data_IF_715546023803
#
_entry.id   IF_715546023803
#
_cell.length_a   1.000
_cell.length_b   1.000
_cell.length_c   1.000
_cell.angle_alpha   90.00
_cell.angle_beta   90.00
_cell.angle_gamma   90.00
#
_symmetry.space_group_name_H-M   'P 1'
#
loop_
_entity.id
_entity.type
_entity.pdbx_description
1 polymer ?
#
# COMPACT_ATOMS: atom_id res chain seq x y z
N UNK A 1 22.50 13.65 19.22
CA UNK A 1 21.37 14.33 18.38
C UNK A 1 20.40 14.66 19.71
N UNK A 2 19.83 16.34 20.02
CA UNK A 2 18.88 16.21 20.65
C UNK A 2 17.53 15.56 20.56
N UNK A 3 17.36 15.33 22.39
CA UNK A 3 16.18 14.58 22.50
C UNK A 3 14.64 15.23 21.60
N UNK A 4 14.61 16.39 21.56
CA UNK A 4 13.80 16.80 20.51
C UNK A 4 13.47 16.25 19.18
N UNK A 5 14.46 16.30 18.45
CA UNK A 5 14.97 15.77 17.27
C UNK A 5 14.69 14.18 17.13
N UNK A 6 15.36 13.61 18.16
CA UNK A 6 15.07 11.98 18.54
C UNK A 6 13.62 11.76 18.17
N UNK A 7 13.15 12.40 19.33
CA UNK A 7 11.45 12.40 19.29
C UNK A 7 10.32 12.34 17.68
N UNK A 8 10.75 13.68 17.34
CA UNK A 8 10.56 13.83 15.71
C UNK A 8 10.52 12.97 14.65
N UNK A 9 12.05 12.81 14.70
CA UNK A 9 12.55 11.27 13.97
C UNK A 9 11.91 10.02 13.43
N UNK A 10 11.13 9.30 15.17
CA UNK A 10 11.00 8.45 15.90
C UNK A 10 9.18 8.32 15.52
N UNK A 11 8.74 9.41 15.81
CA UNK A 11 7.18 9.42 15.44
C UNK A 11 7.17 9.46 13.64
N UNK A 12 8.00 10.44 13.44
CA UNK A 12 7.47 10.44 11.58
C UNK A 12 7.98 9.23 10.88
N UNK A 13 8.85 8.31 11.31
CA UNK A 13 9.12 6.81 10.96
C UNK A 13 8.18 6.09 11.19
N UNK A 14 7.41 6.37 12.40
CA UNK A 14 6.52 5.20 13.18
C UNK A 14 5.17 5.77 12.01
N UNK A 15 5.04 6.73 11.83
CA UNK A 15 3.72 7.11 11.01
C UNK A 15 3.89 6.36 9.92
N UNK A 16 4.90 6.87 9.03
CA UNK A 16 5.23 6.27 7.75
C UNK A 16 4.79 4.84 7.47
N UNK A 17 5.95 3.79 9.02
CA UNK A 17 5.59 2.50 9.08
C UNK A 17 4.22 1.75 8.82
N UNK A 18 3.35 2.79 10.06
CA UNK A 18 1.94 2.21 10.08
C UNK A 18 1.34 2.43 8.37
N UNK A 19 1.29 3.33 7.78
CA UNK A 19 0.92 3.87 6.77
C UNK A 19 0.97 2.42 5.61
N UNK A 20 2.16 2.05 5.87
CA UNK A 20 2.87 0.97 4.65
C UNK A 20 2.14 0.08 5.52
N UNK A 21 1.86 -0.72 6.90
CA UNK A 21 1.21 -1.64 7.57
C UNK A 21 -0.05 -2.00 7.13
N UNK A 22 -1.29 -0.72 7.25
CA UNK A 22 -2.50 -0.79 6.80
C UNK A 22 -2.60 -1.13 5.25
N UNK A 23 -1.96 -0.22 4.64
CA UNK A 23 -2.16 -0.98 2.84
C UNK A 23 -1.73 -2.16 2.64
N UNK A 24 -0.60 -2.68 3.24
CA UNK A 24 -0.40 -4.22 2.98
C UNK A 24 -1.10 -5.45 3.81
N UNK A 25 -1.47 -4.67 5.28
CA UNK A 25 -2.54 -5.86 5.45
C UNK A 25 -3.85 -5.44 4.75
N UNK A 26 -4.29 -4.84 4.36
CA UNK A 26 -5.28 -4.70 3.61
C UNK A 26 -5.42 -5.78 1.74
N UNK A 27 -4.22 -5.24 1.35
CA UNK A 27 -3.77 -6.38 0.44
C UNK A 27 -3.94 -8.13 0.90
N UNK A 28 -3.60 -8.03 1.59
CA UNK A 28 -3.57 -9.41 2.52
C UNK A 28 -4.77 -10.34 2.67
N UNK A 29 -5.60 -9.19 3.24
CA UNK A 29 -7.11 -9.38 3.64
C UNK A 29 -7.72 -9.71 2.03
N UNK A 30 -7.54 -9.41 1.34
CA UNK A 30 -8.06 -9.35 0.09
C UNK A 30 -7.93 -10.84 -0.71
N UNK A 31 -6.57 -11.06 -0.95
CA UNK A 31 -5.96 -11.76 -0.92
C UNK A 31 -7.02 -13.36 -0.21
N UNK A 32 -6.62 -13.54 0.63
CA UNK A 32 -7.04 -14.93 1.60
C UNK A 32 -8.59 -14.19 0.99
N UNK A 33 -9.66 -13.34 1.40
CA UNK A 33 -10.92 -13.30 1.04
C UNK A 33 -11.73 -14.00 -0.65
N UNK A 34 -10.28 -13.99 -1.62
CA UNK A 34 -10.35 -14.35 -2.95
C UNK A 34 -10.14 -15.88 -3.16
N UNK A 35 -9.20 -16.66 -1.92
CA UNK A 35 -9.02 -17.44 -1.98
C UNK A 35 -9.74 -18.06 -1.21
N UNK A 36 -10.42 -17.92 -0.34
CA UNK A 36 -11.58 -18.41 0.23
C UNK A 36 -12.82 -18.88 -0.76
N UNK A 37 -12.99 -17.60 -2.08
CA UNK A 37 -14.04 -17.81 -2.77
C UNK A 37 -13.58 -18.67 -3.72
N UNK A 38 -12.55 -19.01 -4.19
CA UNK A 38 -12.05 -19.94 -4.67
C UNK A 38 -12.21 -21.60 -3.85
N UNK A 39 -12.05 -21.56 -3.09
CA UNK A 39 -12.27 -22.32 -2.31
C UNK A 39 -13.61 -23.01 -2.32
N UNK A 40 -14.66 -21.88 -2.30
CA UNK A 40 -16.07 -22.14 -1.66
C UNK A 40 -16.63 -23.20 -3.40
N UNK A 41 -15.83 -22.23 -4.95
CA UNK A 41 -16.27 -23.10 -5.90
C UNK A 41 -15.96 -24.32 -6.43
N UNK A 42 -14.71 -24.71 -6.06
CA UNK A 42 -13.71 -25.57 -6.07
C UNK A 42 -14.06 -26.98 -5.57
N UNK A 43 -14.58 -27.26 -4.45
CA UNK A 43 -14.59 -27.91 -3.50
C UNK A 43 -13.81 -28.35 -2.69
N UNK A 44 -12.48 -28.03 -2.58
CA UNK A 44 -11.09 -28.09 -1.91
C UNK A 44 -11.55 -28.18 -0.40
N UNK A 45 -10.68 -29.23 0.23
CA UNK A 45 -11.65 -29.01 2.06
C UNK A 45 -10.59 -27.89 2.29
N UNK A 46 -11.51 -26.90 3.49
CA UNK A 46 -10.48 -25.76 4.08
C UNK A 46 -9.50 -27.02 5.02
N UNK A 47 -8.53 -26.48 4.43
CA UNK A 47 -7.09 -26.94 5.42
C UNK A 47 -7.63 -25.79 6.65
N UNK A 48 -7.59 -26.74 8.30
CA UNK A 48 -8.06 -25.77 9.40
C UNK A 48 -6.43 -24.97 9.55
N UNK A 49 -6.85 -24.18 10.52
CA UNK A 49 -5.87 -23.01 10.85
C UNK A 49 -4.44 -23.80 11.26
N UNK A 50 -3.67 -23.12 10.78
CA UNK A 50 -2.47 -24.02 10.99
C UNK A 50 -1.10 -23.32 9.65
N UNK A 51 -1.63 -23.29 8.79
CA UNK A 51 -0.59 -22.16 8.22
C UNK A 51 -0.31 -20.86 9.02
N UNK A 52 0.75 -21.21 9.80
CA UNK A 52 1.10 -19.50 10.76
C UNK A 52 1.14 -18.41 8.98
N UNK A 53 0.36 -17.73 8.71
CA UNK A 53 0.18 -16.69 7.70
C UNK A 53 1.05 -16.19 8.96
N UNK A 54 2.70 -15.60 8.41
CA UNK A 54 3.35 -14.76 8.65
C UNK A 54 2.77 -13.61 8.03
N UNK A 55 1.39 -13.31 8.43
CA UNK A 55 1.54 -11.46 8.58
C UNK A 55 3.01 -11.16 8.78
N UNK A 56 3.61 -10.83 7.96
CA UNK A 56 4.60 -10.35 7.88
C UNK A 56 5.10 -8.99 9.26
N UNK A 57 5.31 -9.69 10.74
CA UNK A 57 5.55 -8.52 11.23
C UNK A 57 6.15 -8.11 11.24
N UNK A 58 5.70 -6.82 10.84
CA UNK A 58 6.47 -5.81 10.27
C UNK A 58 7.61 -5.20 11.24
N UNK A 59 9.21 -5.19 10.53
CA UNK A 59 10.03 -5.62 11.89
C UNK A 59 10.40 -4.03 12.22
N UNK A 60 10.31 -3.86 13.35
CA UNK A 60 10.10 -2.86 14.28
C UNK A 60 11.69 -2.68 14.37
N UNK A 61 12.76 -3.44 13.84
CA UNK A 61 13.72 -3.76 14.25
C UNK A 61 15.02 -2.77 13.00
N UNK A 62 13.92 -2.64 11.78
CA UNK A 62 14.34 -1.64 10.78
C UNK A 62 14.12 -0.34 10.87
N UNK A 63 13.43 0.19 11.80
CA UNK A 63 12.89 1.39 12.08
C UNK A 63 14.08 2.06 13.11
N UNK A 64 14.10 1.02 14.14
CA UNK A 64 15.86 0.65 15.37
C UNK A 64 16.88 0.99 14.29
N UNK A 65 17.23 0.12 13.62
CA UNK A 65 18.41 0.25 12.32
C UNK A 65 18.35 2.10 12.11
N UNK A 66 17.64 2.60 11.23
CA UNK A 66 17.57 4.03 10.87
C UNK A 66 17.77 5.35 11.87
N UNK A 67 17.23 4.57 13.36
CA UNK A 67 17.37 5.69 14.13
C UNK A 67 19.00 5.71 14.42
N UNK A 68 19.48 4.25 15.06
CA UNK A 68 20.55 4.36 15.53
C UNK A 68 22.15 4.65 14.44
N UNK A 69 21.57 4.45 13.30
CA UNK A 69 22.23 5.24 12.09
C UNK A 69 22.29 6.68 12.01
N UNK A 70 21.07 6.99 12.67
CA UNK A 70 20.93 9.08 12.71
C UNK A 70 21.30 9.43 14.34
N UNK A 71 21.57 8.62 14.91
CA UNK A 71 22.20 9.23 16.62
C UNK A 71 23.48 9.26 15.84
N UNK A 72 24.64 8.90 15.08
CA UNK A 72 25.86 9.09 15.12
C UNK A 72 26.20 10.69 14.50
N UNK A 73 25.31 11.15 13.16
CA UNK A 73 24.94 12.38 12.72
C UNK A 73 23.89 13.18 12.96
N UNK A 74 24.12 14.66 13.62
CA UNK A 74 22.56 15.30 14.05
C UNK A 74 21.95 16.20 12.71
N UNK A 75 22.92 16.30 11.36
CA UNK A 75 22.35 17.04 10.43
C UNK A 75 21.96 15.67 9.44
N UNK A 76 22.52 14.92 9.50
CA UNK A 76 21.81 13.48 8.75
C UNK A 76 20.41 13.34 9.32
N UNK A 77 20.25 13.29 10.41
CA UNK A 77 18.86 13.47 11.22
C UNK A 77 17.86 14.25 11.01
N UNK A 78 18.62 15.52 10.77
CA UNK A 78 17.71 16.40 10.11
C UNK A 78 17.27 16.37 8.77
N UNK A 79 17.82 15.71 7.97
CA UNK A 79 17.63 15.66 6.50
C UNK A 79 16.63 14.69 6.12
N UNK A 80 17.07 13.38 6.67
CA UNK A 80 16.42 12.40 6.97
C UNK A 80 14.94 13.09 7.53
N UNK A 81 14.99 14.03 8.69
CA UNK A 81 13.55 14.05 8.95
C UNK A 81 12.63 14.86 8.16
N UNK A 82 13.05 15.79 7.10
CA UNK A 82 13.09 16.80 6.24
C UNK A 82 12.37 15.97 4.90
N UNK A 83 12.89 14.74 4.64
CA UNK A 83 12.67 13.81 3.66
C UNK A 83 11.48 13.20 3.79
N UNK A 84 11.33 13.07 4.89
CA UNK A 84 10.12 12.21 5.63
C UNK A 84 9.19 12.87 5.35
N UNK A 85 9.37 14.21 6.06
CA UNK A 85 8.14 15.03 5.78
C UNK A 85 7.77 15.38 4.36
N UNK A 86 8.63 15.45 3.34
CA UNK A 86 8.32 15.59 2.26
C UNK A 86 8.05 14.44 1.63
N UNK A 87 8.14 13.28 2.24
CA UNK A 87 7.39 11.72 1.39
C UNK A 87 6.08 11.89 1.78
N UNK A 88 5.75 12.45 3.03
CA UNK A 88 4.19 12.70 3.00
C UNK A 88 3.23 13.55 2.55
N UNK A 89 3.90 14.61 2.15
CA UNK A 89 3.30 15.48 1.38
C UNK A 89 2.91 15.47 -0.32
N UNK A 90 4.35 14.70 -0.31
CA UNK A 90 4.63 13.99 -2.19
C UNK A 90 3.35 12.81 -2.36
N UNK A 91 2.59 12.24 -0.97
CA UNK A 91 1.77 11.42 -1.36
C UNK A 91 0.78 11.52 -0.97
N UNK A 92 0.30 12.69 -0.62
CA UNK A 92 -0.52 13.13 -0.73
C UNK A 92 -1.26 14.26 -2.41
N UNK A 93 -0.25 15.04 -2.20
CA UNK A 93 0.29 15.35 -3.67
C UNK A 93 -0.23 14.67 -4.71
N UNK A 94 0.49 13.37 -4.88
CA UNK A 94 0.03 12.37 -5.60
C UNK A 94 -1.39 11.57 -5.86
N UNK A 95 -2.04 11.51 -4.64
CA UNK A 95 -3.23 10.77 -4.51
C UNK A 95 -4.27 12.20 -5.04
N UNK A 96 -4.42 13.53 -4.93
CA UNK A 96 -4.84 14.76 -5.33
C UNK A 96 -4.59 14.87 -7.10
N UNK A 97 -3.76 14.66 -7.27
CA UNK A 97 -3.78 14.97 -8.84
C UNK A 97 -3.40 13.49 -9.73
N UNK A 98 -3.25 12.30 -8.82
CA UNK A 98 -3.75 11.29 -10.08
C UNK A 98 -4.77 10.44 -9.44
N UNK A 99 -5.69 10.90 -9.05
CA UNK A 99 -7.16 9.59 -8.72
C UNK A 99 -7.58 9.25 -9.48
N UNK A 100 -6.82 9.16 -11.16
CA UNK A 100 -7.51 8.50 -12.12
C UNK A 100 -6.84 6.91 -12.17
N UNK A 101 -5.51 6.82 -11.82
CA UNK A 101 -4.28 5.36 -11.59
C UNK A 101 -4.88 4.75 -10.32
N UNK A 102 -5.80 4.77 -9.46
CA UNK A 102 -7.05 3.89 -8.73
C UNK A 102 -8.04 3.22 -9.88
N UNK A 103 -8.29 3.87 -10.75
CA UNK A 103 -9.45 3.26 -11.13
C UNK A 103 -9.02 2.47 -12.39
N UNK A 104 -9.65 1.46 -12.47
CA UNK A 104 -8.86 0.08 -13.28
C UNK A 104 -9.09 0.44 -14.74
N UNK A 105 -8.27 0.46 -15.75
CA UNK A 105 -8.12 0.64 -17.28
C UNK A 105 -9.45 0.04 -18.02
N UNK A 106 -10.15 -0.99 -17.54
CA UNK A 106 -11.40 -1.09 -18.41
C UNK A 106 -12.60 -0.40 -17.84
N UNK A 107 -12.72 0.03 -16.36
CA UNK A 107 -13.29 1.09 -15.61
C UNK A 107 -13.39 2.10 -16.06
N UNK A 108 -12.01 2.85 -16.37
CA UNK A 108 -12.15 4.35 -17.23
C UNK A 108 -12.37 4.17 -18.43
N UNK A 109 -12.10 2.82 -19.56
CA UNK A 109 -12.48 2.56 -20.90
C UNK A 109 -14.41 2.83 -20.62
N UNK A 110 -14.97 2.02 -19.82
CA UNK A 110 -16.19 2.09 -19.65
C UNK A 110 -16.85 3.50 -18.89
N UNK A 111 -16.37 4.27 -18.59
CA UNK A 111 -16.83 5.09 -17.76
C UNK A 111 -16.91 6.66 -18.90
N UNK A 112 -16.19 6.11 -19.77
CA UNK A 112 -15.40 7.20 -21.32
C UNK A 112 -16.67 6.68 -22.20
N UNK A 113 -17.09 5.62 -22.37
CA UNK A 113 -17.83 4.96 -23.05
C UNK A 113 -19.42 5.74 -22.90
N UNK A 114 -20.03 5.21 -21.55
CA UNK A 114 -20.87 5.79 -20.65
C UNK A 114 -21.23 7.27 -21.08
N UNK A 115 -19.98 8.45 -20.84
CA UNK A 115 -20.31 10.19 -21.07
C UNK A 115 -20.50 10.04 -22.74
N UNK A 116 -20.45 9.24 -23.42
CA UNK A 116 -20.78 9.35 -25.03
C UNK A 116 -22.17 8.83 -24.97
N UNK A 117 -22.54 8.22 -24.29
CA UNK A 117 -24.11 7.55 -24.34
C UNK A 117 -23.77 5.57 -24.91
N UNK A 118 -22.46 5.29 -24.64
CA UNK A 118 -22.12 3.95 -25.78
C UNK A 118 -22.11 3.11 -24.20
N UNK A 119 -22.53 1.83 -24.48
CA UNK A 119 -22.53 0.77 -23.69
C UNK A 119 -21.64 -0.25 -24.18
N UNK A 120 -20.61 -0.65 -23.63
CA UNK A 120 -19.13 -1.69 -23.66
C UNK A 120 -19.96 -2.90 -23.82
N UNK A 121 -19.60 -3.38 -25.02
CA UNK A 121 -20.08 -4.86 -25.38
C UNK A 121 -18.95 -5.89 -24.53
N UNK A 122 -19.96 -6.85 -23.65
CA UNK A 122 -18.99 -7.64 -22.96
C UNK A 122 -17.64 -8.22 -23.30
N UNK A 123 -17.80 -8.54 -24.73
CA UNK A 123 -16.65 -9.13 -25.91
C UNK A 123 -15.27 -8.09 -26.17
N UNK A 124 -16.02 -7.06 -25.91
CA UNK A 124 -14.16 -5.91 -25.72
C UNK A 124 -13.89 -6.15 -24.48
N UNK A 125 -14.66 -6.48 -23.51
CA UNK A 125 -13.44 -6.67 -22.15
C UNK A 125 -12.76 -7.75 -21.96
N UNK A 126 -12.79 -8.88 -23.03
CA UNK A 126 -12.27 -10.15 -23.04
C UNK A 126 -10.48 -9.81 -24.03
N UNK A 127 -10.81 -8.92 -25.14
CA UNK A 127 -10.05 -8.59 -25.97
C UNK A 127 -8.55 -7.66 -25.08
N UNK A 128 -9.15 -6.79 -24.09
CA UNK A 128 -8.03 -6.04 -23.28
C UNK A 128 -7.60 -6.77 -22.05
N UNK A 129 -8.09 -7.44 -22.08
CA UNK A 129 -7.07 -8.89 -20.88
C UNK A 129 -6.18 -9.69 -21.81
N UNK A 130 -5.91 -9.90 -23.14
CA UNK A 130 -5.21 -10.50 -23.73
C UNK A 130 -3.86 -9.75 -24.10
N UNK A 131 -4.04 -8.49 -24.59
CA UNK A 131 -3.17 -7.86 -24.66
C UNK A 131 -1.40 -7.56 -23.66
#
# INVERSE_FOLDING_TARGET
MSISLYRSLYRELSHQHKSIMEVHQAGDLAKRAMLDLYRQNSGLPVMSEGAKSGSARYDSSSLREIVDLAKHDSNFAKECLVYLKAQRTYKFLLDRYNPGESVDEQERIRLSARRVGLELPGSIKERLIKE
#
